data_IF_383929794651
#
_entry.id   IF_383929794651
#
_cell.length_a   1.000
_cell.length_b   1.000
_cell.length_c   1.000
_cell.angle_alpha   90.00
_cell.angle_beta   90.00
_cell.angle_gamma   90.00
#
_symmetry.space_group_name_H-M   'P 1'
#
loop_
_entity.id
_entity.type
_entity.pdbx_description
1 polymer ?
#
# COMPACT_ATOMS: atom_id res chain seq x y z
N UNK A 1 13.15 15.35 -4.29
CA UNK A 1 12.16 14.75 -5.60
C UNK A 1 11.51 13.47 -5.20
N UNK A 2 10.42 13.76 -4.17
CA UNK A 2 9.77 12.70 -3.06
C UNK A 2 8.84 12.17 -4.45
N UNK A 3 9.51 11.14 -4.99
CA UNK A 3 8.04 9.96 -5.95
C UNK A 3 7.87 9.02 -5.01
N UNK A 4 7.56 9.76 -3.52
CA UNK A 4 6.66 8.60 -3.46
C UNK A 4 5.43 9.20 -2.62
N UNK A 5 5.08 9.90 -2.87
CA UNK A 5 3.45 10.71 -2.82
C UNK A 5 2.73 9.84 -3.61
N UNK A 6 1.82 8.92 -3.18
CA UNK A 6 0.55 8.44 -3.76
C UNK A 6 -0.80 8.89 -3.06
N UNK A 7 -1.29 9.44 -4.62
CA UNK A 7 -2.38 10.25 -4.30
C UNK A 7 -3.47 9.22 -3.95
N UNK A 8 -3.90 9.26 -2.79
CA UNK A 8 -5.06 8.18 -2.27
C UNK A 8 -6.20 9.13 -2.95
N UNK A 9 -7.19 8.93 -3.97
CA UNK A 9 -8.66 9.42 -4.41
C UNK A 9 -9.44 8.47 -3.63
N UNK A 10 -10.91 9.42 -3.10
CA UNK A 10 -11.34 8.91 -2.03
C UNK A 10 -12.78 8.37 -2.05
N UNK A 11 -12.61 6.92 -3.51
CA UNK A 11 -13.78 6.36 -3.85
C UNK A 11 -13.56 5.22 -4.11
N UNK A 12 -13.69 4.24 -3.29
CA UNK A 12 -13.10 2.90 -3.39
C UNK A 12 -14.22 1.96 -4.54
N UNK A 13 -13.86 1.58 -5.02
CA UNK A 13 -14.91 0.91 -6.33
C UNK A 13 -15.53 -0.87 -6.12
N UNK A 14 -16.84 -0.94 -6.26
CA UNK A 14 -17.41 -2.45 -5.58
C UNK A 14 -16.43 -3.56 -5.65
N UNK A 15 -15.83 -4.52 -5.32
CA UNK A 15 -15.39 -5.62 -5.28
C UNK A 15 -15.07 -6.49 -6.27
N UNK A 16 -14.11 -6.90 -7.02
CA UNK A 16 -14.32 -8.18 -8.08
C UNK A 16 -15.34 -9.37 -7.53
N UNK A 17 -16.46 -9.62 -7.91
CA UNK A 17 -17.51 -11.05 -7.61
C UNK A 17 -16.63 -11.89 -7.11
N UNK A 18 -16.47 -12.39 -5.79
CA UNK A 18 -15.64 -13.69 -5.75
C UNK A 18 -14.41 -13.81 -5.07
N UNK A 19 -13.78 -12.70 -4.72
CA UNK A 19 -12.53 -12.23 -4.00
C UNK A 19 -12.72 -11.44 -2.62
N UNK A 20 -11.98 -12.24 -1.50
CA UNK A 20 -12.02 -11.33 -0.50
C UNK A 20 -11.31 -9.96 -0.25
N UNK A 21 -11.63 -9.29 -0.01
CA UNK A 21 -10.98 -7.77 -0.24
C UNK A 21 -11.05 -7.20 1.56
N UNK A 22 -11.33 -8.06 2.09
CA UNK A 22 -11.15 -7.92 3.65
C UNK A 22 -9.72 -7.75 4.14
N UNK A 23 -8.77 -8.58 3.43
CA UNK A 23 -7.49 -8.44 4.07
C UNK A 23 -6.74 -7.51 3.38
N UNK A 24 -6.79 -7.16 2.40
CA UNK A 24 -6.39 -6.24 1.96
C UNK A 24 -6.49 -4.31 1.95
N UNK A 25 -8.31 -4.31 2.31
CA UNK A 25 -8.28 -3.11 2.86
C UNK A 25 -8.01 -3.33 4.95
N UNK A 26 -7.71 -4.18 5.20
CA UNK A 26 -6.94 -3.42 6.47
C UNK A 26 -5.76 -3.44 6.32
N UNK A 27 -4.95 -3.92 5.31
CA UNK A 27 -3.62 -3.45 5.16
C UNK A 27 -3.29 -2.21 4.46
N UNK A 28 -3.69 -1.78 3.82
CA UNK A 28 -4.23 -0.53 2.84
C UNK A 28 -4.46 0.48 3.89
N UNK A 29 -5.53 0.10 5.12
CA UNK A 29 -5.26 1.08 6.42
C UNK A 29 -4.14 0.81 7.45
N UNK A 30 -3.87 0.27 7.34
CA UNK A 30 -2.34 0.36 8.16
C UNK A 30 -1.47 0.77 7.53
N UNK A 31 -0.95 0.66 6.35
CA UNK A 31 0.01 1.90 5.31
C UNK A 31 0.04 2.98 5.57
N UNK A 32 -1.61 3.47 5.17
CA UNK A 32 -1.62 4.59 5.48
C UNK A 32 -1.57 5.46 7.06
N UNK A 33 -1.80 4.54 8.32
CA UNK A 33 -1.13 4.26 9.23
C UNK A 33 -0.07 4.82 9.50
N UNK A 34 0.55 4.34 9.07
CA UNK A 34 2.19 4.06 8.78
C UNK A 34 2.49 4.83 8.24
N UNK A 35 2.19 5.70 6.92
CA UNK A 35 2.52 6.89 6.03
C UNK A 35 2.37 7.73 6.23
N UNK A 36 1.29 8.18 7.51
CA UNK A 36 0.87 9.44 8.35
C UNK A 36 2.02 9.63 9.68
N UNK A 37 2.11 8.38 10.12
CA UNK A 37 3.00 8.43 11.66
C UNK A 37 4.49 9.10 10.67
N UNK A 38 5.03 8.56 9.96
CA UNK A 38 6.04 8.79 8.88
C UNK A 38 6.48 10.20 8.67
N UNK A 39 5.13 10.52 7.54
CA UNK A 39 5.14 12.10 7.30
C UNK A 39 4.85 13.13 8.96
N UNK A 40 4.39 12.72 10.13
CA UNK A 40 4.33 13.05 11.12
C UNK A 40 5.89 13.71 11.73
N UNK A 41 6.34 12.05 11.85
CA UNK A 41 7.94 12.11 12.33
C UNK A 41 8.81 13.47 11.24
N UNK A 42 8.99 13.37 10.21
CA UNK A 42 9.40 13.65 9.22
C UNK A 42 9.32 15.97 9.08
N UNK A 43 7.67 15.82 9.67
CA UNK A 43 7.53 17.10 10.09
C UNK A 43 7.83 18.15 11.18
N UNK A 44 7.83 16.94 12.65
CA UNK A 44 7.62 17.63 13.55
C UNK A 44 9.79 17.65 13.75
N UNK A 45 10.55 17.31 12.63
CA UNK A 45 11.59 16.91 12.70
C UNK A 45 11.87 15.72 14.11
N UNK A 46 11.19 15.24 14.18
CA UNK A 46 10.75 13.89 15.20
C UNK A 46 11.55 13.15 15.14
N UNK A 47 12.55 12.38 15.36
CA UNK A 47 13.14 11.00 14.94
C UNK A 47 12.08 9.60 15.56
N UNK A 48 11.32 9.13 14.45
CA UNK A 48 10.78 7.35 14.40
C UNK A 48 11.60 6.99 15.60
N UNK A 49 11.10 6.39 16.83
CA UNK A 49 12.24 5.38 17.49
C UNK A 49 12.45 3.69 16.59
N UNK A 50 13.48 3.25 16.49
CA UNK A 50 13.29 2.20 16.01
C UNK A 50 12.00 0.93 15.54
N UNK A 51 11.41 0.73 17.40
CA UNK A 51 10.52 -0.03 16.78
C UNK A 51 9.39 0.76 16.16
N UNK A 52 9.46 1.91 15.89
CA UNK A 52 8.39 2.39 15.57
C UNK A 52 8.61 2.23 13.73
N UNK A 53 9.22 2.77 12.78
CA UNK A 53 9.86 2.55 12.22
C UNK A 53 9.61 0.77 11.80
N UNK A 54 10.41 -0.16 12.26
CA UNK A 54 9.89 -1.63 12.19
C UNK A 54 8.44 -1.56 11.68
N UNK A 55 7.51 -1.33 12.81
CA UNK A 55 6.06 -1.33 12.65
C UNK A 55 5.60 -0.77 11.65
N UNK A 56 6.11 0.34 10.57
CA UNK A 56 6.01 0.65 9.33
C UNK A 56 6.21 0.01 8.40
N UNK A 57 7.81 -0.67 8.56
CA UNK A 57 8.05 -1.35 7.89
C UNK A 57 6.83 -2.78 7.25
N UNK A 58 6.95 -3.30 8.23
CA UNK A 58 5.81 -4.23 8.64
C UNK A 58 4.95 -3.66 8.05
N UNK A 59 4.21 -2.87 8.06
CA UNK A 59 3.14 -2.48 7.63
C UNK A 59 3.17 -2.26 6.37
N UNK A 60 4.05 -1.78 5.73
CA UNK A 60 4.60 -1.83 3.90
C UNK A 60 4.08 -3.33 3.59
N UNK A 61 4.94 -4.33 4.35
CA UNK A 61 5.62 -5.56 3.38
C UNK A 61 4.16 -5.95 3.84
N UNK A 62 3.28 -6.16 4.70
CA UNK A 62 2.23 -7.13 4.73
C UNK A 62 0.82 -6.28 3.55
N UNK A 63 1.14 -5.17 3.19
CA UNK A 63 0.31 -4.82 2.26
C UNK A 63 0.76 -4.91 0.65
N UNK A 64 1.93 -5.07 0.65
CA UNK A 64 2.76 -5.20 -0.79
C UNK A 64 2.25 -6.97 -0.78
N UNK A 65 2.72 -7.84 -0.12
CA UNK A 65 1.86 -9.17 0.02
C UNK A 65 0.59 -9.23 -0.35
N UNK A 66 -0.30 -8.45 0.18
CA UNK A 66 -1.40 -8.77 -0.01
C UNK A 66 -2.28 -8.25 -1.17
N UNK A 67 -1.42 -7.17 -2.12
CA UNK A 67 -1.47 -6.94 -3.26
C UNK A 67 -0.94 -8.09 -4.06
N UNK A 68 0.14 -8.97 -3.95
CA UNK A 68 0.93 -9.86 -4.97
C UNK A 68 -0.29 -11.10 -4.39
N UNK A 69 -0.58 -11.01 -3.49
CA UNK A 69 -1.69 -12.36 -3.18
C UNK A 69 -2.82 -12.16 -3.96
N UNK A 70 -3.40 -10.91 -4.13
CA UNK A 70 -4.23 -10.71 -5.17
C UNK A 70 -4.39 -10.90 -6.86
N UNK A 71 -2.89 -10.35 -7.26
CA UNK A 71 -2.72 -10.87 -8.46
C UNK A 71 -2.30 -12.15 -8.12
N UNK A 72 -2.09 -12.84 -8.00
CA UNK A 72 -1.75 -14.68 -7.65
C UNK A 72 -3.15 -14.51 -7.57
N UNK A 73 -4.10 -14.26 -7.26
CA UNK A 73 -5.35 -15.04 -7.30
C UNK A 73 -6.07 -14.65 -8.68
N UNK A 74 -5.84 -13.57 -9.36
CA UNK A 74 -6.16 -13.53 -11.09
C UNK A 74 -6.89 -12.63 -10.96
N UNK A 75 -6.73 -10.94 -9.93
CA UNK A 75 -7.46 -10.06 -9.60
C UNK A 75 -6.88 -9.57 -10.59
N UNK A 76 -7.69 -8.29 -11.24
CA UNK A 76 -7.28 -7.49 -12.26
C UNK A 76 -6.46 -6.12 -11.20
N UNK A 77 -5.83 -5.49 -12.34
CA UNK A 77 -4.20 -5.00 -11.78
C UNK A 77 -5.13 -3.35 -11.21
N UNK A 78 -6.25 -3.37 -12.37
CA UNK A 78 -7.17 -1.95 -12.55
C UNK A 78 -7.83 -2.13 -11.23
N UNK A 79 -8.40 -3.36 -10.36
CA UNK A 79 -9.43 -3.72 -9.31
C UNK A 79 -8.63 -3.52 -8.19
N UNK A 80 -7.67 -3.63 -8.06
CA UNK A 80 -6.14 -3.68 -7.49
C UNK A 80 -5.89 -1.80 -6.86
N UNK A 81 -5.94 -1.35 -8.37
CA UNK A 81 -5.31 0.24 -8.06
C UNK A 81 -6.72 0.92 -7.15
N UNK A 82 -8.08 0.58 -7.93
CA UNK A 82 -8.55 1.51 -7.35
C UNK A 82 -8.97 0.52 -5.80
N UNK A 83 -8.93 -0.38 -5.47
CA UNK A 83 -9.24 -0.63 -3.65
C UNK A 83 -8.46 -0.15 -2.76
N UNK A 84 -6.76 -0.11 -3.42
CA UNK A 84 -5.97 -0.06 -2.84
C UNK A 84 -5.66 1.57 -2.65
N UNK A 85 -6.18 2.19 -3.92
CA UNK A 85 -6.09 3.64 -4.03
C UNK A 85 -4.63 4.21 -4.64
N UNK A 86 -4.22 2.66 -5.25
CA UNK A 86 -2.52 3.43 -5.94
C UNK A 86 -2.95 3.53 -7.17
N UNK A 87 -1.77 3.93 -8.19
CA UNK A 87 -1.73 4.19 -9.62
C UNK A 87 -1.91 2.42 -9.82
N UNK A 88 -2.47 2.29 -11.76
CA UNK A 88 -2.07 1.17 -12.05
C UNK A 88 -0.85 0.90 -11.92
N UNK A 89 0.23 2.18 -12.42
CA UNK A 89 1.92 2.01 -12.56
C UNK A 89 2.77 1.62 -11.61
N UNK A 90 2.27 1.51 -10.02
CA UNK A 90 2.62 1.30 -8.80
C UNK A 90 2.16 -0.21 -8.45
N UNK A 91 0.88 -0.35 -9.04
CA UNK A 91 0.44 -2.12 -9.07
C UNK A 91 1.06 -3.03 -9.48
N UNK A 92 1.26 -2.42 -11.42
CA UNK A 92 2.63 -2.98 -12.04
C UNK A 92 4.04 -2.96 -11.97
N UNK A 93 4.25 -2.33 -11.12
CA UNK A 93 5.57 -2.14 -10.60
C UNK A 93 5.61 -3.03 -9.46
N UNK A 94 4.97 -3.00 -8.89
CA UNK A 94 4.71 -4.45 -7.62
C UNK A 94 4.65 -5.50 -8.11
N UNK A 95 3.65 -5.91 -9.27
CA UNK A 95 4.05 -7.20 -9.67
C UNK A 95 5.46 -7.17 -10.48
N UNK A 96 5.89 -6.64 -11.02
CA UNK A 96 7.18 -6.86 -12.17
C UNK A 96 8.12 -6.75 -10.72
N UNK A 97 8.27 -6.40 -9.65
CA UNK A 97 9.37 -6.55 -8.74
C UNK A 97 9.30 -6.63 -7.35
N UNK A 98 8.05 -7.02 -7.16
CA UNK A 98 7.92 -7.79 -5.89
C UNK A 98 8.00 -6.77 -4.53
N UNK A 99 8.12 -5.27 -5.07
CA UNK A 99 7.88 -4.15 -3.91
C UNK A 99 7.62 -2.84 -4.62
N UNK A 100 7.49 -2.16 -3.96
CA UNK A 100 6.87 -1.14 -4.27
C UNK A 100 8.34 -0.02 -4.26
N UNK A 101 9.43 -0.25 -2.95
CA UNK A 101 10.47 0.57 -2.47
C UNK A 101 11.55 0.12 -3.47
N UNK A 102 11.66 -1.01 -4.23
CA UNK A 102 12.65 -1.31 -5.33
C UNK A 102 12.47 0.03 -6.51
N UNK A 103 13.48 0.31 -6.69
CA UNK A 103 14.25 1.27 -7.75
C UNK A 103 15.75 1.13 -7.11
#
# INVERSE_FOLDING_TARGET
MDDWMFVFGNDAPPPAAGYDWTRIQAATRSMLAAQARMRRASQGNAELDESELADAQQSIAEFENSILEALGNGVAVSLIADSTNLSQTAVNKLRDTGTLMGS
#
